data_IF_539090951066
#
_entry.id   IF_539090951066
#
_cell.length_a   1.000
_cell.length_b   1.000
_cell.length_c   1.000
_cell.angle_alpha   90.00
_cell.angle_beta   90.00
_cell.angle_gamma   90.00
#
_symmetry.space_group_name_H-M   'P 1'
#
loop_
_entity.id
_entity.type
_entity.pdbx_description
1 polymer ?
#
# COMPACT_ATOMS: atom_id res chain seq x y z
N UNK A 1 -63.62 -5.52 -26.14
CA UNK A 1 -61.91 -5.67 -26.09
C UNK A 1 -61.60 -6.49 -27.11
N UNK A 2 -60.82 -6.28 -28.09
CA UNK A 2 -60.09 -6.98 -28.91
C UNK A 2 -59.67 -8.62 -28.42
N UNK A 3 -60.08 -9.92 -29.30
CA UNK A 3 -59.63 -11.14 -28.27
C UNK A 3 -57.84 -10.82 -28.48
N UNK A 4 -57.24 -10.61 -29.14
CA UNK A 4 -55.46 -10.09 -29.16
C UNK A 4 -55.45 -9.59 -27.93
N UNK A 5 -55.93 -8.41 -27.36
CA UNK A 5 -56.07 -8.11 -25.92
C UNK A 5 -56.50 -8.30 -25.30
N UNK A 6 -57.36 -9.34 -24.88
CA UNK A 6 -57.50 -10.34 -24.16
C UNK A 6 -55.96 -11.58 -23.91
N UNK A 7 -55.57 -12.02 -25.06
CA UNK A 7 -54.55 -12.85 -24.93
C UNK A 7 -53.03 -12.14 -24.41
N UNK A 8 -52.98 -10.53 -24.91
CA UNK A 8 -51.48 -9.96 -24.05
C UNK A 8 -51.63 -9.63 -22.99
N UNK A 9 -52.74 -8.97 -22.26
CA UNK A 9 -53.73 -9.05 -20.36
C UNK A 9 -52.11 -9.31 -19.83
N UNK A 10 -52.01 -10.90 -19.71
CA UNK A 10 -50.86 -11.27 -18.64
C UNK A 10 -49.61 -10.65 -18.69
N UNK A 11 -49.13 -10.66 -20.08
CA UNK A 11 -47.81 -10.52 -20.14
C UNK A 11 -47.65 -8.94 -19.62
N UNK A 12 -48.30 -8.10 -19.99
CA UNK A 12 -49.02 -6.33 -19.83
C UNK A 12 -49.34 -6.52 -18.08
N UNK A 13 -49.35 -7.29 -17.01
CA UNK A 13 -49.77 -7.28 -16.03
C UNK A 13 -47.99 -7.81 -15.49
N UNK A 14 -47.25 -8.63 -15.86
CA UNK A 14 -46.22 -9.40 -15.50
C UNK A 14 -45.19 -8.21 -15.64
N UNK A 15 -44.94 -7.17 -16.72
CA UNK A 15 -44.64 -5.94 -17.61
C UNK A 15 -44.61 -4.62 -15.71
N UNK A 16 -45.66 -4.68 -15.65
CA UNK A 16 -45.98 -3.67 -14.58
C UNK A 16 -45.60 -3.80 -13.55
N UNK A 17 -45.47 -5.42 -13.04
CA UNK A 17 -45.49 -5.63 -11.66
C UNK A 17 -43.71 -6.24 -11.42
N UNK A 18 -43.44 -6.36 -12.24
CA UNK A 18 -41.25 -6.95 -12.24
C UNK A 18 -40.54 -5.38 -11.54
N UNK A 19 -41.15 -4.29 -11.86
CA UNK A 19 -39.91 -3.24 -10.90
C UNK A 19 -40.14 -3.18 -9.74
N UNK A 20 -41.89 -3.24 -9.59
CA UNK A 20 -42.04 -3.40 -7.99
C UNK A 20 -41.28 -4.62 -7.25
N UNK A 21 -41.29 -5.89 -7.74
CA UNK A 21 -40.99 -7.05 -6.91
C UNK A 21 -39.09 -6.86 -7.05
N UNK A 22 -38.84 -5.63 -8.46
CA UNK A 22 -37.13 -6.17 -8.42
C UNK A 22 -36.68 -4.64 -7.12
N UNK A 23 -37.60 -3.41 -6.84
CA UNK A 23 -37.65 -2.30 -6.05
C UNK A 23 -37.95 -3.07 -4.34
N UNK A 24 -38.66 -4.18 -4.39
CA UNK A 24 -38.72 -4.56 -3.04
C UNK A 24 -37.12 -5.30 -2.46
N UNK A 25 -36.84 -6.57 -3.52
CA UNK A 25 -35.89 -7.13 -3.73
C UNK A 25 -34.81 -6.41 -3.03
N UNK A 26 -34.00 -5.44 -3.37
CA UNK A 26 -33.51 -4.10 -3.33
C UNK A 26 -33.46 -3.73 -2.22
N UNK A 27 -34.72 -3.57 -1.25
CA UNK A 27 -35.16 -3.25 0.10
C UNK A 27 -34.78 -4.04 0.88
N UNK A 28 -35.01 -5.62 0.43
CA UNK A 28 -34.72 -6.84 1.55
C UNK A 28 -33.37 -6.99 1.58
N UNK A 29 -32.55 -6.64 0.49
CA UNK A 29 -31.45 -6.53 0.44
C UNK A 29 -30.64 -5.54 0.65
N UNK A 30 -30.75 -4.44 0.89
CA UNK A 30 -30.43 -3.46 1.25
C UNK A 30 -28.89 -2.98 -0.04
N UNK A 31 -29.63 -3.06 -0.99
CA UNK A 31 -28.99 -3.25 -2.65
C UNK A 31 -29.43 -1.71 -3.14
N UNK A 32 -28.79 -0.90 -3.46
CA UNK A 32 -28.75 -0.17 -4.56
C UNK A 32 -30.38 -0.22 -5.64
N UNK A 33 -31.15 0.32 -6.13
CA UNK A 33 -32.19 0.47 -7.01
C UNK A 33 -31.94 0.90 -8.21
N UNK A 34 -31.84 1.01 -9.20
CA UNK A 34 -31.23 2.28 -10.24
C UNK A 34 -32.06 1.45 -11.50
N UNK A 35 -33.52 2.39 -12.04
CA UNK A 35 -34.35 1.67 -13.10
C UNK A 35 -33.86 1.86 -14.20
N UNK A 36 -33.23 3.57 -13.85
CA UNK A 36 -32.97 4.25 -15.37
C UNK A 36 -31.63 4.07 -15.43
N UNK A 37 -30.80 2.75 -15.11
CA UNK A 37 -29.69 2.89 -15.56
C UNK A 37 -28.40 3.88 -15.18
N UNK A 38 -28.61 4.90 -14.52
CA UNK A 38 -27.73 5.60 -14.72
C UNK A 38 -26.66 5.61 -13.99
N UNK A 39 -25.38 6.20 -14.36
CA UNK A 39 -23.82 6.02 -13.88
C UNK A 39 -23.83 6.92 -12.69
N UNK A 40 -24.14 6.16 -11.39
CA UNK A 40 -24.12 6.86 -10.07
C UNK A 40 -22.66 6.49 -9.87
N UNK A 41 -21.54 5.59 -9.74
CA UNK A 41 -20.21 5.69 -9.10
C UNK A 41 -20.63 4.33 -8.22
N UNK A 42 -21.19 3.28 -8.02
CA UNK A 42 -21.30 2.05 -7.48
C UNK A 42 -20.08 1.35 -7.42
N UNK A 43 -19.58 1.10 -8.40
CA UNK A 43 -18.55 0.31 -8.88
C UNK A 43 -17.62 1.11 -8.20
N UNK A 44 -17.21 2.05 -7.83
CA UNK A 44 -16.14 2.56 -7.53
C UNK A 44 -16.30 2.58 -5.65
N UNK A 45 -17.57 2.48 -4.96
CA UNK A 45 -17.69 2.41 -3.49
C UNK A 45 -17.64 0.74 -3.44
N UNK A 46 -17.97 -0.10 -4.13
CA UNK A 46 -18.03 -1.19 -4.28
C UNK A 46 -16.84 -2.57 -4.15
N UNK A 47 -15.85 -1.30 -4.64
CA UNK A 47 -14.26 -1.70 -4.71
C UNK A 47 -13.86 -1.77 -3.28
N UNK A 48 -13.25 -2.82 -2.58
CA UNK A 48 -12.52 -3.00 -1.41
C UNK A 48 -11.29 -2.00 -1.48
N UNK A 49 -10.63 -1.58 -0.52
CA UNK A 49 -9.62 -0.18 0.29
C UNK A 49 -8.55 -1.41 -0.16
N UNK A 50 -7.38 -0.86 -1.41
CA UNK A 50 -6.17 -1.44 -1.42
C UNK A 50 -5.43 -0.99 -0.34
N UNK A 51 -5.17 -0.10 0.66
CA UNK A 51 -4.59 0.60 1.61
C UNK A 51 -3.34 -0.49 2.28
N UNK A 52 -4.36 -1.19 3.08
CA UNK A 52 -3.50 -2.06 3.57
C UNK A 52 -2.42 -3.16 2.62
N UNK A 53 -3.01 -3.62 1.47
CA UNK A 53 -2.37 -4.45 1.39
C UNK A 53 -1.23 -3.73 0.44
N UNK A 54 -1.10 -2.66 -0.08
CA UNK A 54 -0.04 -1.78 -0.53
C UNK A 54 0.96 -1.29 0.49
N UNK A 55 0.59 -1.29 1.77
CA UNK A 55 1.43 -0.52 2.89
C UNK A 55 1.70 -1.93 3.36
N UNK A 56 1.86 -3.03 3.25
CA UNK A 56 2.37 -4.55 3.40
C UNK A 56 3.35 -4.62 2.54
N UNK A 57 3.35 -4.09 1.26
CA UNK A 57 4.12 -4.70 0.03
C UNK A 57 5.59 -5.31 0.52
N UNK A 58 6.46 -4.59 1.38
CA UNK A 58 8.02 -5.12 1.86
C UNK A 58 7.37 -5.53 3.31
N UNK A 59 6.60 -6.09 3.89
CA UNK A 59 6.27 -6.54 4.79
C UNK A 59 6.55 -5.12 5.94
N UNK A 60 5.80 -5.95 7.41
CA UNK A 60 5.69 -5.16 8.52
C UNK A 60 7.53 -4.51 9.11
N UNK A 61 7.80 -3.62 9.37
CA UNK A 61 9.05 -2.80 9.81
C UNK A 61 9.17 -3.50 11.15
N UNK A 62 8.45 -4.27 12.17
CA UNK A 62 8.39 -5.10 13.50
C UNK A 62 9.30 -5.87 13.40
N UNK A 63 10.18 -6.53 12.33
CA UNK A 63 11.43 -7.37 12.38
C UNK A 63 12.17 -6.77 13.08
N UNK A 64 12.51 -7.76 14.28
CA UNK A 64 13.91 -7.14 14.99
C UNK A 64 15.16 -6.81 14.74
N UNK A 65 15.60 -5.86 15.00
CA UNK A 65 16.77 -5.35 14.17
C UNK A 65 17.73 -5.38 15.13
N UNK A 66 19.38 -5.66 14.46
CA UNK A 66 20.50 -6.10 15.45
C UNK A 66 20.67 -5.09 16.62
N UNK A 67 20.17 -3.89 16.33
CA UNK A 67 19.95 -2.64 17.45
C UNK A 67 19.20 -2.98 18.72
N UNK A 68 18.26 -3.61 18.30
CA UNK A 68 16.66 -4.11 18.92
C UNK A 68 17.35 -5.05 19.74
N UNK A 69 17.91 -6.23 19.13
CA UNK A 69 18.93 -7.52 19.33
C UNK A 69 19.99 -7.12 20.50
N UNK A 70 20.43 -5.98 20.17
CA UNK A 70 21.84 -5.38 21.69
C UNK A 70 21.40 -4.73 22.60
N UNK A 71 20.08 -4.19 22.33
CA UNK A 71 19.17 -3.67 23.58
C UNK A 71 18.29 -4.65 24.66
N UNK A 72 18.12 -5.73 23.93
CA UNK A 72 17.06 -6.80 24.92
C UNK A 72 18.46 -7.63 25.48
N UNK A 73 19.35 -7.76 25.11
CA UNK A 73 20.45 -8.54 25.62
C UNK A 73 21.74 -7.80 26.64
N UNK A 74 21.94 -7.02 26.48
CA UNK A 74 22.71 -6.06 26.87
C UNK A 74 22.92 -6.22 28.17
N UNK A 75 21.69 -5.99 29.18
CA UNK A 75 21.29 -6.24 30.61
C UNK A 75 21.62 -7.55 31.28
N UNK A 76 21.67 -8.99 29.98
CA UNK A 76 21.82 -10.22 30.50
C UNK A 76 23.36 -10.92 30.13
N UNK A 77 23.92 -9.92 29.50
CA UNK A 77 25.37 -10.37 29.31
C UNK A 77 25.99 -9.07 29.99
N UNK A 78 25.52 -8.48 31.26
CA UNK A 78 26.12 -7.30 31.88
C UNK A 78 27.17 -9.02 33.33
N UNK A 79 28.23 -8.56 32.96
CA UNK A 79 29.29 -9.87 33.99
C UNK A 79 29.45 -10.70 32.97
N UNK A 80 29.12 -11.31 31.65
CA UNK A 80 29.59 -11.83 30.89
C UNK A 80 30.78 -11.20 29.89
N UNK A 81 31.78 -12.54 29.83
CA UNK A 81 32.96 -12.09 28.90
C UNK A 81 32.97 -11.82 27.31
N UNK A 82 31.12 -12.01 26.94
CA UNK A 82 30.58 -12.57 25.72
C UNK A 82 29.95 -10.92 25.09
N UNK A 83 30.40 -10.36 23.86
CA UNK A 83 30.16 -9.17 23.32
C UNK A 83 29.79 -9.71 21.89
N UNK A 84 28.58 -8.84 22.15
CA UNK A 84 27.51 -9.28 20.71
C UNK A 84 27.84 -8.57 19.50
N UNK A 85 28.54 -8.95 18.59
CA UNK A 85 28.67 -8.11 17.70
C UNK A 85 28.69 -8.54 16.04
N UNK A 86 28.09 -7.37 15.05
CA UNK A 86 27.73 -7.30 13.79
C UNK A 86 28.63 -7.63 12.80
N UNK A 87 29.39 -8.84 12.55
CA UNK A 87 30.06 -9.16 11.33
C UNK A 87 29.90 -8.33 10.25
N UNK A 88 28.70 -8.19 9.77
CA UNK A 88 28.70 -7.24 8.40
C UNK A 88 29.03 -5.77 8.29
N UNK A 89 28.80 -5.35 9.64
CA UNK A 89 28.97 -3.53 10.00
C UNK A 89 30.57 -4.04 10.54
N UNK A 90 30.93 -4.42 10.89
CA UNK A 90 32.54 -4.86 11.39
C UNK A 90 33.21 -4.79 9.99
N UNK A 91 32.97 -5.75 9.62
CA UNK A 91 33.65 -5.83 8.13
C UNK A 91 33.58 -4.35 7.18
N UNK A 92 32.40 -4.08 7.12
CA UNK A 92 32.08 -2.98 6.51
C UNK A 92 33.18 -1.95 6.82
N UNK A 93 33.35 -1.56 7.87
CA UNK A 93 33.71 -0.53 9.02
C UNK A 93 35.66 -0.88 8.19
N UNK A 94 35.77 -2.21 8.56
CA UNK A 94 37.41 -2.64 8.15
C UNK A 94 37.47 -2.10 6.74
N UNK A 95 37.05 -2.30 5.90
CA UNK A 95 36.65 -2.19 4.29
C UNK A 95 36.86 -0.78 4.30
N UNK A 96 36.02 0.19 4.92
CA UNK A 96 36.34 1.53 4.88
C UNK A 96 37.62 2.19 5.71
N UNK A 97 37.70 1.90 6.45
CA UNK A 97 39.71 2.10 7.24
C UNK A 97 40.21 2.11 6.27
N UNK A 98 40.59 0.43 5.31
CA UNK A 98 41.63 0.07 4.50
C UNK A 98 41.26 0.85 3.40
N UNK A 99 40.33 1.31 2.54
CA UNK A 99 40.21 2.69 1.69
C UNK A 99 40.74 3.76 1.73
N UNK A 100 40.52 4.08 3.00
CA UNK A 100 41.29 5.44 3.66
C UNK A 100 42.49 5.11 3.27
N UNK A 101 43.22 4.35 4.22
CA UNK A 101 44.33 4.30 4.41
C UNK A 101 45.45 4.67 2.99
N UNK A 102 44.80 3.83 2.06
CA UNK A 102 45.25 3.55 0.55
C UNK A 102 45.00 5.51 -0.03
N UNK A 103 44.44 6.41 0.57
CA UNK A 103 43.75 7.44 -0.15
C UNK A 103 42.47 7.46 -0.77
N UNK A 104 41.75 6.06 -1.34
CA UNK A 104 40.79 5.59 -1.82
C UNK A 104 39.65 5.94 -0.89
N UNK A 105 39.56 6.38 0.43
CA UNK A 105 38.24 7.13 0.89
C UNK A 105 37.27 8.10 0.36
N UNK A 106 36.01 7.77 0.72
CA UNK A 106 34.91 8.91 0.02
C UNK A 106 35.41 10.15 0.27
N UNK A 107 35.34 10.98 -0.40
CA UNK A 107 36.02 12.66 -0.63
C UNK A 107 34.90 13.30 0.56
N UNK A 108 35.04 14.40 1.19
CA UNK A 108 34.56 15.05 2.46
C UNK A 108 33.10 15.56 1.73
N UNK A 109 32.03 15.19 2.60
CA UNK A 109 30.53 15.75 1.98
C UNK A 109 30.58 17.27 1.93
N UNK A 110 30.39 17.69 0.79
CA UNK A 110 30.24 19.18 0.91
C UNK A 110 29.17 19.67 1.94
N UNK A 111 29.06 20.70 3.02
CA UNK A 111 27.94 21.12 3.46
C UNK A 111 27.25 22.63 2.71
N UNK A 112 28.06 22.86 2.35
CA UNK A 112 28.05 24.50 1.43
C UNK A 112 27.44 24.20 0.10
N UNK A 113 26.20 24.74 -0.31
CA UNK A 113 25.72 25.56 -1.78
C UNK A 113 26.85 25.79 -2.13
N UNK A 114 27.59 24.73 -3.48
CA UNK A 114 28.47 25.19 -4.70
C UNK A 114 27.45 26.32 -5.24
N UNK A 115 27.79 27.52 -5.18
CA UNK A 115 27.67 28.41 -6.64
C UNK A 115 28.24 28.18 -7.93
N UNK A 116 27.23 27.59 -9.05
CA UNK A 116 28.01 27.35 -10.12
C UNK A 116 28.88 28.58 -10.66
N UNK A 117 29.48 28.53 -10.97
CA UNK A 117 30.36 29.53 -11.77
C UNK A 117 30.22 29.29 -13.03
N UNK A 118 29.61 30.07 -13.86
CA UNK A 118 29.42 29.87 -14.95
C UNK A 118 30.76 30.00 -15.86
N UNK A 119 31.15 28.97 -16.34
CA UNK A 119 32.09 28.53 -16.57
C UNK A 119 31.98 29.71 -18.13
N UNK A 120 32.86 30.13 -18.55
CA UNK A 120 32.56 31.09 -20.06
C UNK A 120 32.91 30.24 -21.24
N UNK A 121 32.44 30.30 -22.17
CA UNK A 121 32.61 29.13 -23.39
C UNK A 121 33.27 29.99 -23.55
N UNK A 122 34.21 29.89 -24.23
CA UNK A 122 35.65 29.99 -25.09
C UNK A 122 35.69 29.05 -26.89
#
# INVERSE_FOLDING_TARGET
MSSLQKALRPAKEIKKTLPKLEKLRCTIFDKFYNPDNLRVGAEVWEKPLLGPSIRNYYGSRTNITFSDFMSMFREKLVGTDYIIQDQRETDRLKYVEERKRIGKGAPKKKTEKVEKKNKKKH
#
